data_IF_883694565240
#
_entry.id   IF_883694565240
#
_cell.length_a   1.000
_cell.length_b   1.000
_cell.length_c   1.000
_cell.angle_alpha   90.00
_cell.angle_beta   90.00
_cell.angle_gamma   90.00
#
_symmetry.space_group_name_H-M   'P 1'
#
loop_
_entity.id
_entity.type
_entity.pdbx_description
1 polymer ?
#
# COMPACT_ATOMS: atom_id res chain seq x y z
N UNK A 1 25.04 11.21 14.55
CA UNK A 1 23.94 12.67 13.86
C UNK A 1 22.89 11.58 14.23
N UNK A 2 21.86 13.25 14.44
CA UNK A 2 20.42 12.63 14.03
C UNK A 2 19.68 13.28 12.94
N UNK A 3 19.12 12.42 12.96
CA UNK A 3 18.12 12.29 11.47
C UNK A 3 17.19 13.62 11.65
N UNK A 4 17.39 14.47 10.63
CA UNK A 4 16.94 15.77 10.40
C UNK A 4 15.30 15.33 9.64
N UNK A 5 13.80 15.80 10.11
CA UNK A 5 12.39 15.29 9.50
C UNK A 5 12.58 15.88 8.57
N UNK A 6 12.26 17.36 8.50
CA UNK A 6 12.13 18.85 7.73
C UNK A 6 13.71 18.47 6.65
N UNK A 7 14.78 18.28 7.17
CA UNK A 7 15.61 18.35 6.37
C UNK A 7 15.60 17.31 5.20
N UNK A 8 15.42 16.00 5.92
CA UNK A 8 14.95 14.89 4.52
C UNK A 8 13.88 14.51 4.20
N UNK A 9 12.86 14.93 4.44
CA UNK A 9 11.69 15.42 3.27
C UNK A 9 11.64 16.51 2.57
N UNK A 10 12.79 17.27 3.13
CA UNK A 10 12.28 18.55 2.10
C UNK A 10 13.59 18.58 0.82
N UNK A 11 14.28 18.01 0.71
CA UNK A 11 15.04 17.45 0.41
C UNK A 11 15.05 16.61 -0.87
N UNK A 12 14.52 15.42 0.01
CA UNK A 12 13.31 14.45 -1.11
C UNK A 12 12.44 14.90 -2.47
N UNK A 13 11.26 16.18 -1.72
CA UNK A 13 10.49 16.98 -1.99
C UNK A 13 11.54 18.09 -3.60
N UNK A 14 12.28 18.56 -2.84
CA UNK A 14 13.34 19.44 -3.80
C UNK A 14 13.45 18.46 -4.80
N UNK A 15 13.80 17.30 -4.57
CA UNK A 15 15.17 16.50 -5.68
C UNK A 15 13.95 15.99 -6.74
N UNK A 16 12.64 15.29 -6.36
CA UNK A 16 11.63 15.45 -7.22
C UNK A 16 11.15 16.87 -8.24
N UNK A 17 10.94 17.94 -7.41
CA UNK A 17 10.76 19.22 -8.25
C UNK A 17 11.86 19.79 -9.09
N UNK A 18 13.29 19.73 -8.65
CA UNK A 18 14.18 20.34 -9.57
C UNK A 18 14.79 19.83 -10.44
N UNK A 19 14.86 18.08 -10.28
CA UNK A 19 15.64 17.68 -11.41
C UNK A 19 14.40 16.59 -12.31
N UNK A 20 13.43 17.21 -12.28
CA UNK A 20 12.01 16.99 -13.16
C UNK A 20 12.46 16.14 -14.86
N UNK A 21 13.29 17.10 -15.36
CA UNK A 21 13.88 16.58 -16.50
C UNK A 21 14.37 15.69 -16.73
N UNK A 22 15.13 15.45 -15.68
CA UNK A 22 15.96 14.07 -15.62
C UNK A 22 15.31 12.83 -15.26
N UNK A 23 14.53 13.05 -14.14
CA UNK A 23 13.61 12.20 -13.98
C UNK A 23 12.83 11.67 -15.22
N UNK A 24 12.69 12.65 -15.73
CA UNK A 24 11.08 12.65 -16.76
C UNK A 24 11.87 11.67 -18.05
N UNK A 25 13.21 12.00 -18.47
CA UNK A 25 13.92 11.57 -19.36
C UNK A 25 14.28 10.04 -19.17
N UNK A 26 14.60 9.75 -17.72
CA UNK A 26 15.46 8.22 -17.28
C UNK A 26 13.62 7.44 -17.22
N UNK A 27 12.57 8.03 -16.89
CA UNK A 27 11.48 7.45 -16.48
C UNK A 27 10.25 7.25 -17.53
N UNK A 28 10.27 8.09 -18.22
CA UNK A 28 8.96 7.82 -19.42
C UNK A 28 8.56 6.56 -19.88
N UNK A 29 9.43 6.10 -20.49
CA UNK A 29 9.52 4.83 -21.55
C UNK A 29 9.46 3.95 -20.57
N UNK A 30 9.59 3.57 -19.05
CA UNK A 30 9.36 2.48 -18.31
C UNK A 30 8.48 2.66 -17.61
N UNK A 31 7.61 4.16 -17.39
CA UNK A 31 6.43 4.37 -16.22
C UNK A 31 5.20 4.05 -17.42
N UNK A 32 5.38 4.59 -18.63
CA UNK A 32 4.50 4.33 -20.10
C UNK A 32 4.54 2.95 -20.29
N UNK A 33 5.09 1.95 -20.33
CA UNK A 33 5.60 0.79 -20.33
C UNK A 33 4.75 0.07 -19.15
N UNK A 34 5.01 0.60 -17.85
CA UNK A 34 3.87 0.17 -16.53
C UNK A 34 2.59 0.52 -16.74
N UNK A 35 2.35 1.43 -17.25
CA UNK A 35 0.53 1.59 -17.78
C UNK A 35 0.17 0.77 -18.80
N UNK A 36 0.90 0.51 -19.32
CA UNK A 36 0.49 -0.55 -20.35
C UNK A 36 0.28 -2.13 -20.14
N UNK A 37 1.46 -1.87 -19.00
CA UNK A 37 1.15 -3.53 -18.05
C UNK A 37 0.34 -3.60 -17.59
N UNK A 38 -0.40 -2.66 -16.56
CA UNK A 38 -1.52 -2.32 -15.64
C UNK A 38 -2.67 -2.48 -16.83
N UNK A 39 -2.60 -1.85 -17.90
CA UNK A 39 -3.98 -2.34 -18.44
C UNK A 39 -4.29 -3.42 -19.07
N UNK A 40 -2.96 -4.35 -19.94
CA UNK A 40 -3.39 -5.31 -20.09
C UNK A 40 -3.28 -6.73 -19.23
N UNK A 41 -2.78 -6.31 -18.02
CA UNK A 41 -2.99 -6.90 -16.77
C UNK A 41 -4.77 -7.06 -16.10
N UNK A 42 -5.18 -5.87 -16.06
CA UNK A 42 -6.55 -5.74 -15.61
C UNK A 42 -7.36 -6.46 -16.61
N UNK A 43 -7.75 -6.15 -18.07
CA UNK A 43 -8.08 -6.99 -19.35
C UNK A 43 -7.53 -8.84 -19.61
N UNK A 44 -6.80 -9.06 -18.66
CA UNK A 44 -5.99 -10.47 -18.85
C UNK A 44 -7.08 -11.06 -17.51
N UNK A 45 -7.43 -10.55 -16.53
CA UNK A 45 -7.80 -11.07 -15.46
C UNK A 45 -9.49 -10.88 -15.72
N UNK A 46 -9.91 -10.15 -16.05
CA UNK A 46 -11.53 -9.64 -16.68
C UNK A 46 -11.25 -11.04 -17.72
N UNK A 47 -10.63 -11.05 -18.71
CA UNK A 47 -10.83 -12.24 -19.70
C UNK A 47 -10.88 -13.74 -19.06
N UNK A 48 -9.68 -14.07 -18.17
CA UNK A 48 -9.67 -15.44 -17.51
C UNK A 48 -10.91 -15.42 -16.56
N UNK A 49 -11.91 -14.54 -15.92
CA UNK A 49 -13.03 -14.73 -15.18
C UNK A 49 -14.00 -14.63 -16.25
N UNK A 50 -14.07 -14.06 -17.32
CA UNK A 50 -15.07 -14.30 -17.77
C UNK A 50 -14.88 -15.64 -19.09
N UNK A 51 -14.00 -16.62 -19.14
CA UNK A 51 -13.88 -17.78 -19.53
C UNK A 51 -13.64 -17.05 -21.17
N UNK A 52 -13.56 -16.04 -21.31
CA UNK A 52 -13.60 -15.29 -22.95
C UNK A 52 -12.25 -13.75 -23.28
N UNK A 53 -11.62 -13.83 -24.30
CA UNK A 53 -11.07 -12.68 -24.34
C UNK A 53 -11.78 -11.06 -24.19
N UNK A 54 -11.58 -10.32 -23.29
CA UNK A 54 -11.68 -9.56 -23.18
C UNK A 54 -11.32 -7.85 -23.40
N UNK A 55 -11.50 -7.50 -24.19
CA UNK A 55 -10.73 -6.14 -25.00
C UNK A 55 -11.77 -4.85 -24.79
N UNK A 56 -11.18 -3.59 -25.53
CA UNK A 56 -11.68 -2.38 -25.41
C UNK A 56 -12.65 -2.48 -25.90
N UNK A 57 -13.00 -3.11 -26.99
CA UNK A 57 -14.28 -3.29 -27.95
C UNK A 57 -15.68 -3.81 -27.01
N UNK A 58 -15.47 -4.73 -26.15
CA UNK A 58 -16.20 -5.14 -24.60
C UNK A 58 -16.44 -4.03 -24.19
N UNK A 59 -16.44 -2.72 -23.69
CA UNK A 59 -16.53 -1.80 -23.01
C UNK A 59 -17.85 -0.94 -23.40
N UNK A 60 -18.67 -0.89 -23.26
CA UNK A 60 -20.35 -0.40 -23.05
C UNK A 60 -19.45 1.50 -22.99
N UNK A 61 -20.32 2.30 -23.85
CA UNK A 61 -19.89 3.68 -24.19
C UNK A 61 -20.04 4.22 -22.35
N UNK A 62 -19.59 5.02 -22.22
CA UNK A 62 -19.16 5.67 -20.61
C UNK A 62 -18.49 4.70 -19.77
N UNK A 63 -18.19 4.02 -20.06
CA UNK A 63 -17.35 3.00 -19.03
C UNK A 63 -15.75 3.33 -18.56
N UNK A 64 -15.55 4.22 -18.00
CA UNK A 64 -14.38 4.71 -17.62
C UNK A 64 -12.92 3.99 -17.09
N UNK A 65 -11.59 3.56 -17.31
CA UNK A 65 -11.13 2.49 -17.18
C UNK A 65 -10.72 2.07 -15.37
N UNK A 66 -11.15 2.98 -14.91
CA UNK A 66 -11.42 2.60 -13.38
C UNK A 66 -12.03 2.11 -12.39
N UNK A 67 -13.09 2.07 -13.26
CA UNK A 67 -14.55 1.00 -13.21
C UNK A 67 -14.03 -0.24 -13.93
N UNK A 68 -13.26 -0.74 -15.08
CA UNK A 68 -12.63 -1.76 -15.73
C UNK A 68 -11.54 -2.10 -14.28
N UNK A 69 -10.67 -1.03 -14.06
CA UNK A 69 -9.63 -1.84 -12.77
C UNK A 69 -9.96 -2.33 -11.83
N UNK A 70 -11.99 -1.53 -11.02
CA UNK A 70 -12.01 -2.16 -9.87
C UNK A 70 -12.70 -3.26 -10.61
N UNK A 71 -13.12 -3.65 -11.11
CA UNK A 71 -13.79 -5.10 -11.66
C UNK A 71 -12.30 -5.96 -12.06
N UNK A 72 -11.55 -5.89 -12.16
CA UNK A 72 -10.43 -6.34 -11.98
C UNK A 72 -10.01 -6.92 -11.34
N UNK A 73 -9.67 -6.00 -10.24
CA UNK A 73 -9.23 -5.83 -9.30
C UNK A 73 -10.20 -7.09 -8.32
N UNK A 74 -11.13 -7.46 -8.26
CA UNK A 74 -12.19 -8.06 -7.67
C UNK A 74 -11.79 -9.49 -8.46
N UNK A 75 -12.12 -9.70 -9.66
CA UNK A 75 -11.41 -10.71 -10.70
C UNK A 75 -10.46 -11.05 -10.50
N UNK A 76 -9.47 -10.55 -10.19
CA UNK A 76 -7.79 -10.61 -9.58
C UNK A 76 -7.91 -11.89 -8.16
N UNK A 77 -9.14 -11.06 -7.09
CA UNK A 77 -8.88 -11.64 -6.04
C UNK A 77 -9.38 -12.96 -5.51
N UNK A 78 -10.94 -12.72 -6.35
CA UNK A 78 -11.38 -14.18 -6.73
C UNK A 78 -10.88 -15.26 -7.20
N UNK A 79 -10.19 -14.88 -8.10
CA UNK A 79 -9.30 -16.07 -8.89
C UNK A 79 -7.69 -16.22 -8.30
N UNK A 80 -7.11 -15.39 -7.12
CA UNK A 80 -6.10 -16.13 -6.83
C UNK A 80 -6.66 -17.04 -5.31
N UNK A 81 -7.94 -16.82 -4.81
CA UNK A 81 -8.74 -17.10 -3.23
C UNK A 81 -8.93 -18.67 -4.13
N UNK A 82 -9.62 -18.61 -4.79
CA UNK A 82 -10.09 -19.54 -5.74
C UNK A 82 -8.82 -20.69 -6.45
N UNK A 83 -7.79 -20.25 -6.42
CA UNK A 83 -6.30 -20.95 -7.04
C UNK A 83 -6.22 -20.80 -8.34
N UNK A 84 -6.98 -20.27 -8.71
CA UNK A 84 -6.58 -20.08 -10.39
C UNK A 84 -5.61 -20.10 -11.33
N UNK A 85 -4.80 -21.04 -11.41
CA UNK A 85 -3.54 -21.18 -12.47
C UNK A 85 -3.40 -19.94 -13.45
N UNK A 86 -4.83 -19.77 -13.94
CA UNK A 86 -4.64 -18.25 -15.04
C UNK A 86 -4.17 -17.26 -14.22
N UNK A 87 -5.14 -16.95 -12.98
CA UNK A 87 -4.84 -15.89 -12.76
C UNK A 87 -3.15 -15.68 -11.69
N UNK A 88 -3.02 -16.41 -11.29
CA UNK A 88 -1.66 -16.92 -10.64
C UNK A 88 -0.50 -16.39 -11.38
N UNK A 89 -0.83 -17.25 -12.87
CA UNK A 89 0.15 -16.63 -13.97
C UNK A 89 0.49 -15.36 -14.19
N UNK A 90 -0.76 -14.70 -14.42
CA UNK A 90 -0.95 -13.23 -14.74
C UNK A 90 -0.39 -12.34 -13.54
N UNK A 91 -0.89 -12.55 -12.32
CA UNK A 91 -0.39 -12.13 -11.21
C UNK A 91 1.53 -12.20 -10.97
N UNK A 92 2.05 -12.77 -11.38
CA UNK A 92 3.29 -13.07 -11.55
C UNK A 92 4.13 -13.05 -12.31
N UNK A 93 3.49 -12.86 -13.89
CA UNK A 93 3.94 -12.29 -15.07
C UNK A 93 4.16 -10.69 -14.64
N UNK A 94 2.90 -10.08 -14.03
CA UNK A 94 2.44 -8.62 -13.87
C UNK A 94 3.74 -8.07 -12.92
N UNK A 95 3.95 -9.12 -11.80
CA UNK A 95 4.95 -8.84 -10.75
C UNK A 95 6.16 -8.51 -11.36
N UNK A 96 6.58 -9.69 -12.23
CA UNK A 96 7.91 -9.50 -12.48
C UNK A 96 8.10 -9.08 -13.44
N UNK A 97 7.50 -8.72 -14.58
CA UNK A 97 7.49 -7.11 -15.20
C UNK A 97 7.43 -5.43 -14.68
N UNK A 98 6.36 -6.14 -14.07
CA UNK A 98 6.68 -4.02 -12.74
C UNK A 98 7.87 -3.98 -11.90
N UNK A 99 8.19 -5.31 -11.42
CA UNK A 99 9.60 -5.44 -11.03
C UNK A 99 11.15 -4.55 -12.04
N UNK A 100 10.66 -5.50 -12.88
CA UNK A 100 11.74 -5.23 -13.94
C UNK A 100 11.85 -3.46 -14.08
N UNK A 101 10.62 -3.27 -14.49
CA UNK A 101 10.21 -1.49 -14.84
C UNK A 101 10.67 -0.64 -14.10
N UNK A 102 9.96 -0.89 -13.08
CA UNK A 102 10.37 -0.16 -11.83
C UNK A 102 12.08 -0.01 -11.52
N UNK A 103 12.70 -1.14 -11.25
CA UNK A 103 14.05 -1.73 -11.04
C UNK A 103 14.73 -0.39 -12.35
N UNK A 104 14.44 -0.43 -13.78
CA UNK A 104 15.00 0.22 -14.79
C UNK A 104 15.54 1.87 -14.41
N UNK A 105 14.19 2.61 -13.67
CA UNK A 105 14.20 4.00 -13.36
C UNK A 105 14.70 4.06 -11.98
N UNK A 106 14.28 3.50 -11.06
CA UNK A 106 14.28 3.75 -9.72
C UNK A 106 16.11 3.56 -9.43
N UNK A 107 16.31 2.69 -9.67
CA UNK A 107 18.24 2.30 -9.66
C UNK A 107 19.21 3.73 -9.99
N UNK A 108 19.05 3.95 -11.44
CA UNK A 108 19.44 4.85 -11.76
C UNK A 108 19.12 6.11 -11.22
N UNK A 109 17.89 6.81 -10.51
CA UNK A 109 17.36 7.78 -9.75
C UNK A 109 18.16 8.01 -8.39
N UNK A 110 17.87 6.79 -7.83
CA UNK A 110 18.50 6.83 -6.46
C UNK A 110 19.84 6.84 -6.57
N UNK A 111 20.95 6.12 -7.14
CA UNK A 111 22.34 6.63 -7.36
C UNK A 111 22.77 7.49 -7.89
N UNK A 112 21.68 8.82 -8.76
CA UNK A 112 21.94 10.24 -8.69
C UNK A 112 21.45 10.98 -7.91
N UNK A 113 20.57 10.50 -6.94
CA UNK A 113 20.24 11.10 -5.25
C UNK A 113 20.94 10.90 -4.60
N UNK A 114 21.96 9.92 -4.49
CA UNK A 114 23.02 9.31 -3.06
C UNK A 114 24.19 9.86 -3.61
N UNK A 115 24.13 9.43 -4.85
CA UNK A 115 25.92 9.37 -5.37
C UNK A 115 26.43 10.53 -6.31
N UNK A 116 25.15 11.22 -6.68
CA UNK A 116 25.34 12.45 -7.85
C UNK A 116 25.81 12.17 -9.18
N UNK A 117 25.72 10.65 -8.98
CA UNK A 117 25.83 10.13 -10.57
C UNK A 117 25.11 10.06 -11.58
N UNK A 118 25.20 11.13 -12.65
CA UNK A 118 24.37 11.58 -13.51
C UNK A 118 24.27 10.27 -14.67
N UNK A 119 22.87 10.04 -14.69
CA UNK A 119 22.37 9.04 -15.67
C UNK A 119 22.58 9.50 -16.92
N UNK A 120 23.19 8.66 -17.66
CA UNK A 120 23.28 8.92 -19.28
C UNK A 120 22.69 9.38 -20.47
N UNK A 121 22.48 10.28 -20.99
CA UNK A 121 21.98 11.20 -21.80
C UNK A 121 21.18 10.40 -22.67
N UNK A 122 19.98 10.29 -22.69
CA UNK A 122 19.04 9.68 -24.18
C UNK A 122 17.46 9.89 -23.56
N UNK A 123 16.96 9.83 -24.50
CA UNK A 123 15.53 9.56 -24.22
C UNK A 123 15.29 8.01 -24.09
N UNK A 124 15.11 7.29 -25.41
CA UNK A 124 15.03 5.87 -25.34
C UNK A 124 15.94 5.03 -24.82
N UNK A 125 15.99 4.88 -23.04
CA UNK A 125 16.83 4.12 -22.48
C UNK A 125 16.24 3.51 -21.00
N UNK A 126 16.03 2.01 -21.58
CA UNK A 126 15.81 1.19 -20.20
C UNK A 126 17.22 0.41 -19.66
N UNK A 127 17.70 0.97 -19.12
CA UNK A 127 18.86 0.59 -18.72
C UNK A 127 19.03 -0.55 -17.59
N UNK A 128 19.09 -2.35 -17.89
CA UNK A 128 19.01 -3.41 -17.25
C UNK A 128 20.48 -3.67 -17.00
N UNK A 129 20.91 -4.17 -15.77
CA UNK A 129 22.39 -4.42 -15.24
C UNK A 129 22.46 -4.82 -13.79
N UNK A 130 23.10 -5.19 -13.00
CA UNK A 130 23.88 -5.19 -12.59
C UNK A 130 23.00 -4.35 -11.25
N UNK A 131 22.71 -3.36 -10.93
CA UNK A 131 22.35 -2.53 -10.01
C UNK A 131 20.66 -2.52 -10.23
N UNK A 132 20.30 -2.65 -11.50
CA UNK A 132 19.05 -3.50 -11.31
C UNK A 132 18.81 -4.72 -10.61
N UNK A 133 19.07 -5.11 -11.02
CA UNK A 133 19.15 -6.31 -9.94
C UNK A 133 19.46 -6.67 -8.76
N UNK A 134 20.32 -5.67 -8.60
CA UNK A 134 20.51 -5.49 -6.83
C UNK A 134 19.33 -4.99 -6.18
N UNK A 135 18.84 -4.01 -6.66
CA UNK A 135 17.52 -3.30 -6.15
C UNK A 135 16.43 -4.61 -6.23
N UNK A 136 16.37 -5.37 -7.48
CA UNK A 136 14.92 -6.57 -6.88
C UNK A 136 15.46 -6.95 -6.05
N UNK A 137 16.54 -7.50 -6.25
CA UNK A 137 17.19 -8.75 -4.95
C UNK A 137 16.63 -8.22 -3.67
N UNK A 138 17.70 -6.95 -3.19
CA UNK A 138 16.93 -6.24 -2.14
C UNK A 138 16.05 -6.30 -1.89
N UNK A 139 14.96 -5.43 -2.62
CA UNK A 139 13.48 -5.44 -2.99
C UNK A 139 12.68 -6.73 -2.36
N UNK A 140 13.33 -8.15 -3.05
CA UNK A 140 12.33 -9.51 -2.85
C UNK A 140 13.04 -10.03 -1.23
N UNK A 141 14.20 -9.61 -0.68
CA UNK A 141 14.50 -10.24 0.51
C UNK A 141 14.54 -9.25 1.21
N UNK A 142 14.05 -8.26 1.31
CA UNK A 142 13.23 -7.25 2.47
C UNK A 142 11.75 -7.57 2.25
N UNK A 143 11.02 -7.95 1.14
CA UNK A 143 9.66 -8.72 0.92
C UNK A 143 9.38 -9.86 1.66
N UNK A 144 10.60 -10.72 1.31
CA UNK A 144 10.14 -11.78 1.91
C UNK A 144 10.46 -12.29 3.61
N UNK A 145 12.10 -11.13 3.80
CA UNK A 145 12.04 -11.53 5.50
C UNK A 145 10.61 -10.51 6.22
N UNK A 146 10.24 -9.39 5.59
CA UNK A 146 8.57 -8.95 6.41
C UNK A 146 7.41 -9.86 6.37
N UNK A 147 7.41 -10.82 4.89
CA UNK A 147 6.25 -11.84 4.56
C UNK A 147 6.64 -12.87 5.65
N UNK A 148 7.70 -13.74 5.90
CA UNK A 148 7.69 -14.69 6.72
C UNK A 148 7.79 -14.38 8.09
N UNK A 149 8.89 -13.18 8.82
CA UNK A 149 8.56 -12.87 9.97
C UNK A 149 7.65 -12.47 10.57
N UNK A 150 6.66 -11.37 9.78
CA UNK A 150 5.51 -10.77 9.80
C UNK A 150 4.32 -11.22 9.21
N UNK A 151 4.30 -11.21 8.04
CA UNK A 151 2.89 -11.23 7.53
C UNK A 151 2.78 -12.95 7.87
N UNK A 152 3.34 -13.66 7.56
CA UNK A 152 2.49 -14.70 7.76
C UNK A 152 2.34 -15.28 8.90
N UNK A 153 3.07 -15.43 10.18
CA UNK A 153 2.65 -15.50 11.78
C UNK A 153 1.03 -14.47 11.68
N UNK A 154 0.76 -13.37 11.11
CA UNK A 154 0.01 -12.90 11.61
C UNK A 154 -1.41 -13.39 10.75
N UNK A 155 -0.98 -14.17 9.10
CA UNK A 155 -2.05 -14.26 8.12
C UNK A 155 -2.18 -15.57 9.21
N UNK A 156 -1.37 -16.96 9.25
CA UNK A 156 -2.10 -18.05 10.07
C UNK A 156 -2.77 -17.64 11.34
N UNK A 157 -2.12 -16.92 12.07
CA UNK A 157 -3.18 -16.65 13.51
C UNK A 157 -4.12 -16.15 12.93
N UNK A 158 -4.54 -15.04 12.31
CA UNK A 158 -5.52 -14.83 11.65
C UNK A 158 -6.31 -16.02 11.17
N UNK A 159 -5.99 -16.97 9.97
CA UNK A 159 -6.56 -17.86 9.46
C UNK A 159 -7.11 -18.93 10.50
N UNK A 160 -6.28 -19.18 11.30
CA UNK A 160 -6.85 -20.40 12.86
C UNK A 160 -8.03 -19.82 13.34
N UNK A 161 -7.89 -18.26 13.86
CA UNK A 161 -9.04 -17.65 14.43
C UNK A 161 -10.08 -17.91 13.84
N UNK A 162 -10.00 -17.12 12.54
CA UNK A 162 -11.56 -17.88 11.57
C UNK A 162 -12.14 -18.52 11.77
N UNK A 163 -11.24 -19.45 11.34
CA UNK A 163 -11.45 -21.27 11.02
C UNK A 163 -11.98 -21.57 12.36
N UNK A 164 -11.75 -21.15 13.29
CA UNK A 164 -12.03 -22.06 14.56
C UNK A 164 -13.40 -21.28 14.98
N UNK A 165 -13.63 -19.76 14.66
CA UNK A 165 -14.99 -18.94 14.89
C UNK A 165 -15.88 -20.06 14.25
N UNK A 166 -15.79 -19.52 12.58
CA UNK A 166 -16.51 -20.06 11.72
C UNK A 166 -17.11 -21.76 12.14
N UNK A 167 -15.89 -22.43 12.34
CA UNK A 167 -16.60 -24.11 12.84
C UNK A 167 -17.04 -24.16 13.92
N UNK A 168 -17.36 -23.24 14.50
CA UNK A 168 -17.79 -23.91 16.25
C UNK A 168 -19.00 -22.71 16.42
N UNK A 169 -19.32 -21.83 15.17
CA UNK A 169 -20.35 -21.35 14.95
C UNK A 169 -21.41 -21.96 14.14
N UNK A 170 -21.11 -22.40 12.78
CA UNK A 170 -21.62 -23.19 12.18
C UNK A 170 -21.92 -24.46 12.07
N UNK A 171 -21.46 -25.00 13.86
CA UNK A 171 -21.66 -26.85 13.98
C UNK A 171 -23.05 -26.80 14.37
N UNK A 172 -23.59 -27.81 13.83
CA UNK A 172 -25.00 -27.76 14.35
C UNK A 172 -25.28 -28.98 15.36
N UNK A 173 -26.14 -28.70 16.43
CA UNK A 173 -26.17 -28.90 17.85
C UNK A 173 -27.68 -29.41 18.11
N UNK A 174 -27.52 -31.00 18.27
CA UNK A 174 -29.24 -31.31 18.71
C UNK A 174 -29.59 -30.72 20.03
N UNK A 175 -30.46 -29.81 20.11
CA UNK A 175 -31.07 -29.07 21.28
C UNK A 175 -32.53 -29.74 21.87
N UNK A 176 -32.38 -29.99 23.19
CA UNK A 176 -34.04 -30.46 24.12
C UNK A 176 -34.73 -29.73 24.26
N UNK A 177 -35.52 -28.97 24.07
CA UNK A 177 -35.75 -27.61 24.32
C UNK A 177 -37.01 -28.13 25.84
N UNK A 178 -36.98 -29.43 25.84
CA UNK A 178 -38.43 -30.09 26.98
C UNK A 178 -37.59 -30.71 27.62
N UNK A 179 -36.96 -31.07 28.65
CA UNK A 179 -36.07 -31.78 29.72
C UNK A 179 -36.81 -33.23 29.64
N UNK A 180 -38.08 -32.69 30.12
CA UNK A 180 -39.17 -33.79 30.14
C UNK A 180 -39.85 -34.87 29.00
N UNK A 181 -39.16 -34.59 27.49
CA UNK A 181 -39.59 -35.05 26.53
C UNK A 181 -38.51 -35.72 25.48
N UNK A 182 -38.60 -37.25 25.03
CA UNK A 182 -37.43 -37.48 24.32
C UNK A 182 -38.35 -37.23 22.86
N UNK A 183 -39.09 -36.62 22.51
CA UNK A 183 -39.83 -36.25 21.25
C UNK A 183 -39.49 -35.38 20.62
N UNK A 184 -39.26 -34.31 21.14
CA UNK A 184 -38.58 -33.13 20.48
C UNK A 184 -37.06 -32.58 20.51
N UNK A 185 -36.46 -32.93 19.40
CA UNK A 185 -35.22 -32.35 19.04
C UNK A 185 -35.32 -31.21 18.10
N UNK A 186 -34.48 -30.55 18.00
CA UNK A 186 -34.21 -29.16 17.85
C UNK A 186 -32.93 -29.35 17.36
N UNK A 187 -32.95 -28.81 15.56
CA UNK A 187 -31.40 -28.65 15.21
C UNK A 187 -31.06 -26.89 15.66
N UNK A 188 -30.53 -26.49 15.99
CA UNK A 188 -29.61 -25.22 16.52
C UNK A 188 -28.49 -24.93 15.77
N UNK A 189 -28.45 -23.97 16.00
CA UNK A 189 -26.31 -23.96 15.60
C UNK A 189 -25.85 -23.53 16.52
N UNK A 190 -24.67 -23.74 16.41
CA UNK A 190 -23.74 -23.44 17.52
C UNK A 190 -23.67 -21.77 17.65
N UNK A 191 -23.80 -21.13 17.08
CA UNK A 191 -24.33 -20.09 17.52
C UNK A 191 -25.22 -19.04 18.71
N UNK A 192 -26.16 -19.56 18.23
CA UNK A 192 -27.65 -19.76 19.11
C UNK A 192 -27.40 -20.71 20.48
N UNK A 193 -26.71 -21.37 20.56
CA UNK A 193 -26.24 -22.72 21.44
C UNK A 193 -25.14 -22.08 22.69
N UNK A 194 -23.92 -21.39 21.97
CA UNK A 194 -23.19 -20.59 22.78
C UNK A 194 -23.76 -19.65 23.41
N UNK A 195 -24.52 -18.58 22.31
CA UNK A 195 -25.36 -17.27 23.35
C UNK A 195 -26.45 -18.00 24.11
N UNK A 196 -27.08 -18.82 24.14
CA UNK A 196 -27.42 -19.51 25.45
C UNK A 196 -26.74 -19.61 26.35
N UNK A 197 -25.91 -20.72 26.62
CA UNK A 197 -24.73 -20.77 27.54
C UNK A 197 -23.84 -19.92 27.83
N UNK A 198 -23.73 -18.83 27.44
CA UNK A 198 -23.36 -17.09 27.71
C UNK A 198 -21.98 -17.55 27.14
N UNK A 199 -21.26 -18.49 26.61
CA UNK A 199 -20.12 -19.25 25.93
C UNK A 199 -19.88 -18.26 24.90
N UNK A 200 -20.10 -17.27 23.97
CA UNK A 200 -20.18 -16.61 22.84
C UNK A 200 -19.27 -15.58 22.63
N UNK A 201 -18.90 -15.32 23.94
CA UNK A 201 -17.51 -14.21 24.18
C UNK A 201 -16.07 -14.61 23.68
N UNK A 202 -16.02 -15.65 24.21
CA UNK A 202 -14.88 -16.47 23.84
C UNK A 202 -14.91 -16.31 22.05
N UNK A 203 -15.62 -16.73 21.47
CA UNK A 203 -15.53 -16.40 19.82
C UNK A 203 -15.70 -15.44 19.13
N UNK A 204 -16.08 -14.02 20.03
CA UNK A 204 -16.49 -12.79 19.21
C UNK A 204 -15.67 -12.01 19.93
N UNK A 205 -14.71 -12.15 20.98
CA UNK A 205 -13.57 -10.94 21.48
C UNK A 205 -12.48 -12.13 22.31
N UNK A 206 -12.91 -12.98 22.59
CA UNK A 206 -11.66 -13.78 23.50
C UNK A 206 -10.50 -14.11 22.74
N UNK A 207 -10.60 -15.02 21.50
CA UNK A 207 -9.72 -15.55 20.68
C UNK A 207 -9.10 -14.34 19.85
N UNK A 208 -9.53 -13.73 19.98
CA UNK A 208 -9.15 -12.01 18.86
C UNK A 208 -7.97 -11.39 20.21
N UNK A 209 -8.03 -11.19 21.62
CA UNK A 209 -8.03 -11.17 22.93
C UNK A 209 -7.21 -11.06 22.94
N UNK A 210 -6.26 -12.93 23.01
CA UNK A 210 -5.72 -13.50 23.49
C UNK A 210 -4.31 -13.23 21.86
N UNK A 211 -5.13 -13.30 21.07
CA UNK A 211 -3.63 -12.83 19.64
C UNK A 211 -3.32 -11.46 19.90
N UNK A 212 -4.09 -10.41 20.24
CA UNK A 212 -4.02 -8.87 19.98
C UNK A 212 -2.86 -8.87 21.63
N UNK A 213 -3.17 -9.28 22.59
CA UNK A 213 -2.12 -9.57 23.67
C UNK A 213 -0.85 -10.07 23.33
N UNK A 214 -0.63 -11.46 22.37
CA UNK A 214 0.45 -12.03 21.90
C UNK A 214 1.54 -10.84 21.48
N UNK A 215 0.59 -10.32 20.20
CA UNK A 215 1.38 -9.29 19.40
C UNK A 215 1.60 -8.31 20.33
N UNK A 216 0.88 -7.44 21.03
CA UNK A 216 1.55 -6.46 21.93
C UNK A 216 2.76 -6.48 22.66
N UNK A 217 2.92 -7.69 23.49
CA UNK A 217 3.62 -8.75 23.86
C UNK A 217 4.97 -8.43 23.23
N UNK A 218 5.05 -8.96 22.06
CA UNK A 218 6.07 -8.96 20.79
C UNK A 218 6.71 -7.64 20.76
N UNK A 219 5.79 -6.56 20.53
CA UNK A 219 6.20 -5.43 19.98
C UNK A 219 6.85 -4.61 21.42
N UNK A 220 6.16 -4.71 22.56
CA UNK A 220 7.04 -4.22 23.89
C UNK A 220 8.39 -4.98 23.82
N UNK A 221 8.00 -6.18 23.64
CA UNK A 221 9.68 -7.09 23.70
C UNK A 221 10.88 -6.40 22.87
N UNK A 222 10.40 -6.19 21.37
CA UNK A 222 10.99 -5.79 20.05
C UNK A 222 11.37 -4.11 20.43
N UNK A 223 10.95 -3.49 20.65
CA UNK A 223 10.92 -1.88 20.68
C UNK A 223 11.96 -1.68 22.23
N UNK A 224 11.68 -2.46 23.82
CA UNK A 224 12.29 -2.83 24.32
C UNK A 224 13.92 -2.87 24.35
N UNK A 225 14.25 -4.08 23.33
CA UNK A 225 15.21 -4.68 22.65
C UNK A 225 15.75 -3.32 21.69
N UNK A 226 15.05 -3.15 20.96
CA UNK A 226 15.89 -1.76 20.12
C UNK A 226 16.07 -0.52 20.51
N UNK A 227 15.78 -0.07 21.73
CA UNK A 227 16.08 1.11 22.62
C UNK A 227 17.10 0.96 23.89
N UNK A 228 17.44 0.07 23.62
CA UNK A 228 18.96 -0.83 24.79
C UNK A 228 20.11 0.35 24.88
N UNK A 229 20.04 1.22 25.38
CA UNK A 229 21.22 2.09 25.65
C UNK A 229 22.32 1.50 26.39
N UNK A 230 23.87 1.65 25.88
CA UNK A 230 24.24 0.74 26.50
C UNK A 230 25.21 1.17 28.04
N UNK A 231 25.11 2.86 28.24
CA UNK A 231 25.46 3.15 28.88
C UNK A 231 24.78 4.52 30.19
N UNK A 232 23.48 4.90 29.84
CA UNK A 232 22.85 5.56 30.78
C UNK A 232 22.34 5.18 31.58
N UNK A 233 22.19 5.45 32.99
CA UNK A 233 21.59 5.16 34.41
C UNK A 233 19.70 5.31 34.41
N UNK A 234 19.90 6.00 33.78
CA UNK A 234 18.54 6.05 33.52
C UNK A 234 17.77 4.93 33.92
N UNK A 235 16.57 4.71 34.60
CA UNK A 235 16.45 3.32 35.20
C UNK A 235 15.47 3.10 34.05
N UNK A 236 16.02 1.38 33.78
CA UNK A 236 15.06 0.83 32.76
C UNK A 236 13.51 0.42 33.13
N UNK A 237 13.56 0.61 34.37
CA UNK A 237 11.66 0.95 35.00
C UNK A 237 11.14 1.80 33.83
N UNK A 238 11.55 3.29 33.85
CA UNK A 238 11.34 4.44 33.20
C UNK A 238 11.05 4.39 32.21
N UNK A 239 12.03 3.65 31.17
CA UNK A 239 12.00 3.50 29.68
C UNK A 239 10.77 2.28 29.40
N UNK A 240 10.55 1.27 30.05
CA UNK A 240 9.58 0.46 30.06
C UNK A 240 8.24 0.79 30.07
N UNK A 241 7.81 1.09 31.19
CA UNK A 241 7.27 2.51 31.13
C UNK A 241 6.68 3.40 30.55
N UNK A 242 7.90 3.81 29.61
CA UNK A 242 6.88 5.09 28.46
C UNK A 242 6.70 3.85 27.06
N UNK A 243 7.70 3.18 26.80
CA UNK A 243 7.16 2.21 25.31
C UNK A 243 5.94 1.62 25.98
N UNK A 244 6.10 0.92 27.13
CA UNK A 244 4.28 0.63 27.16
C UNK A 244 3.17 1.48 27.35
N UNK A 245 3.40 2.59 28.10
CA UNK A 245 2.38 3.67 27.31
C UNK A 245 2.26 3.95 25.92
N UNK A 246 3.39 3.94 25.46
CA UNK A 246 2.74 4.57 23.87
C UNK A 246 2.47 3.62 23.37
N UNK A 247 2.53 2.16 23.43
CA UNK A 247 1.88 1.19 22.65
C UNK A 247 0.15 1.26 23.54
N UNK A 248 0.05 0.92 24.67
CA UNK A 248 -1.31 0.81 25.29
C UNK A 248 -1.84 2.10 24.83
N UNK A 249 -1.42 3.31 24.54
CA UNK A 249 -1.85 4.47 23.99
C UNK A 249 -2.66 4.46 22.31
N UNK A 250 -1.30 4.29 21.60
CA UNK A 250 -1.84 3.82 20.13
C UNK A 250 -2.80 2.42 19.58
N UNK A 251 -2.58 1.44 20.97
CA UNK A 251 -3.12 0.46 20.57
C UNK A 251 -5.13 1.11 21.05
N UNK A 252 -5.05 1.20 22.23
CA UNK A 252 -6.31 1.81 23.04
C UNK A 252 -6.79 3.34 21.80
N UNK A 253 -6.26 3.99 21.18
CA UNK A 253 -7.03 4.88 20.17
C UNK A 253 -7.40 4.43 19.46
N UNK A 254 -6.58 3.12 18.50
CA UNK A 254 -7.20 2.70 17.45
C UNK A 254 -8.56 1.61 17.64
N UNK A 255 -8.54 1.12 18.89
CA UNK A 255 -9.83 0.22 19.23
C UNK A 255 -11.05 1.32 19.77
N UNK A 256 -10.29 2.21 20.40
CA UNK A 256 -11.57 3.42 20.69
C UNK A 256 -12.23 4.02 19.24
N UNK A 257 -11.14 4.53 17.95
CA UNK A 257 -11.58 4.89 16.95
C UNK A 257 -12.51 3.51 15.60
N UNK A 258 -12.16 2.38 16.43
CA UNK A 258 -12.77 1.27 15.87
C UNK A 258 -14.22 1.27 16.31
N UNK A 259 -14.32 1.12 17.78
CA UNK A 259 -15.72 1.64 18.59
C UNK A 259 -16.41 2.38 18.04
N UNK A 260 -15.68 3.78 17.41
CA UNK A 260 -17.28 4.85 17.39
C UNK A 260 -17.20 4.65 15.42
N UNK A 261 -16.38 3.46 14.92
CA UNK A 261 -16.38 3.80 13.35
C UNK A 261 -17.42 2.44 13.47
N UNK A 262 -17.87 2.20 14.49
CA UNK A 262 -18.79 0.29 14.28
C UNK A 262 -19.83 0.37 13.49
N UNK A 263 -20.49 -0.70 12.50
CA UNK A 263 -21.62 -0.42 11.58
C UNK A 263 -22.77 -0.78 13.31
N UNK A 264 -24.06 -0.80 12.71
CA UNK A 264 -24.92 -0.88 13.20
C UNK A 264 -24.88 -2.13 13.80
N UNK A 265 -25.26 -2.62 15.23
CA UNK A 265 -25.09 -4.08 15.65
C UNK A 265 -24.27 -4.65 15.58
N UNK A 266 -23.32 -4.53 15.75
CA UNK A 266 -21.66 -4.42 16.05
C UNK A 266 -21.85 -4.78 17.42
N UNK A 267 -21.15 -5.86 18.26
CA UNK A 267 -20.50 -6.27 19.59
C UNK A 267 -19.56 -5.29 19.67
N UNK A 268 -19.78 -4.02 20.32
CA UNK A 268 -18.70 -2.97 20.32
C UNK A 268 -17.24 -3.52 21.54
N UNK A 269 -17.47 -4.55 22.13
CA UNK A 269 -16.17 -5.10 22.52
C UNK A 269 -15.69 -6.49 21.37
N UNK A 270 -16.29 -6.87 20.56
CA UNK A 270 -15.72 -7.54 19.01
C UNK A 270 -14.69 -6.92 18.46
N UNK A 271 -15.63 -5.42 17.72
CA UNK A 271 -14.97 -4.78 17.92
C UNK A 271 -13.61 -3.55 17.73
N UNK A 272 -13.73 -3.71 19.36
CA UNK A 272 -12.89 -3.38 19.55
C UNK A 272 -11.13 -3.64 20.20
N UNK A 273 -11.90 -5.20 20.30
CA UNK A 273 -10.38 -6.25 19.82
C UNK A 273 -10.49 -6.31 18.74
N UNK A 274 -10.75 -6.34 17.84
CA UNK A 274 -10.33 -7.05 16.49
C UNK A 274 -9.60 -5.55 16.19
N UNK A 275 -9.55 -4.28 16.19
CA UNK A 275 -9.23 -3.21 16.51
C UNK A 275 -7.79 -3.27 16.88
N UNK A 276 -7.59 -3.66 17.98
CA UNK A 276 -6.88 -3.57 18.98
C UNK A 276 -5.65 -5.02 18.25
N UNK A 277 -5.90 -6.16 17.59
CA UNK A 277 -4.79 -7.00 17.08
C UNK A 277 -4.90 -6.55 15.95
N UNK A 278 -5.64 -5.46 15.36
CA UNK A 278 -5.08 -5.04 13.91
C UNK A 278 -4.03 -3.76 13.88
N UNK A 279 -4.42 -2.99 15.05
CA UNK A 279 -3.19 -2.28 15.24
C UNK A 279 -1.80 -2.71 15.88
N UNK A 280 -1.85 -3.63 16.59
CA UNK A 280 -0.90 -4.36 17.17
C UNK A 280 0.64 -4.94 15.74
N UNK A 281 -0.33 -5.78 15.19
CA UNK A 281 -0.24 -6.39 13.66
C UNK A 281 0.09 -4.98 12.90
N UNK A 282 -0.41 -3.78 12.90
CA UNK A 282 0.05 -3.13 11.79
C UNK A 282 1.56 -1.92 12.29
N UNK A 283 1.84 -2.33 13.95
CA UNK A 283 2.62 -1.54 14.14
C UNK A 283 3.97 -2.33 14.03
N UNK A 284 3.74 -3.92 14.27
CA UNK A 284 4.91 -4.40 14.02
C UNK A 284 5.30 -4.61 12.58
N UNK A 285 4.34 -5.04 11.67
CA UNK A 285 4.61 -4.24 10.34
C UNK A 285 5.40 -3.61 9.53
N UNK A 286 4.98 -2.13 10.49
CA UNK A 286 5.39 -0.77 9.71
C UNK A 286 6.86 -0.87 10.79
N UNK A 287 7.13 -1.35 11.86
CA UNK A 287 8.54 -1.33 12.45
C UNK A 287 9.36 -2.39 11.60
N UNK A 288 8.96 -3.14 11.12
CA UNK A 288 10.07 -4.31 10.28
C UNK A 288 10.50 -3.62 9.01
N UNK A 289 9.01 -2.80 8.32
CA UNK A 289 9.20 -2.43 7.01
C UNK A 289 10.58 -1.22 6.76
N UNK A 290 10.12 -0.39 8.18
CA UNK A 290 10.71 0.88 8.07
C UNK A 290 12.26 0.54 8.45
N UNK A 291 12.63 -0.47 9.08
CA UNK A 291 13.49 -0.86 9.48
C UNK A 291 14.61 -1.78 7.98
N UNK A 292 13.68 -2.27 7.65
CA UNK A 292 13.85 -2.79 5.55
C UNK A 292 14.42 -1.75 4.61
N UNK A 293 13.59 -0.35 4.94
CA UNK A 293 13.12 0.54 3.90
C UNK A 293 14.25 0.92 3.32
N UNK A 294 15.25 1.38 3.54
CA UNK A 294 16.54 1.47 3.13
C UNK A 294 17.48 0.84 2.53
N UNK A 295 16.96 -0.44 2.60
CA UNK A 295 17.90 -1.52 2.23
C UNK A 295 18.26 -1.51 0.51
N UNK A 296 17.54 -1.42 -0.15
CA UNK A 296 16.88 -1.35 -1.55
C UNK A 296 18.54 0.14 -1.89
N UNK A 297 18.39 1.13 -1.46
CA UNK A 297 19.09 2.28 -1.58
C UNK A 297 20.24 1.62 -1.41
N UNK A 298 20.96 1.48 -0.04
CA UNK A 298 22.18 0.94 -0.15
C UNK A 298 22.73 -0.15 -1.03
N UNK A 299 21.64 -1.05 -1.57
CA UNK A 299 22.56 -2.37 -2.03
C UNK A 299 22.72 -1.79 -3.84
N UNK A 300 22.21 -0.28 -4.32
CA UNK A 300 22.25 -0.07 -5.38
C UNK A 300 23.18 0.47 -5.11
N UNK A 301 23.82 1.77 -4.20
CA UNK A 301 24.68 2.42 -4.36
C UNK A 301 25.93 2.05 -3.59
N UNK A 302 26.10 0.95 -2.58
CA UNK A 302 27.01 0.54 -2.44
C UNK A 302 27.84 -0.79 -3.54
N UNK A 303 26.63 -1.03 -4.24
CA UNK A 303 26.92 -2.14 -5.16
C UNK A 303 27.09 -3.23 -4.60
N UNK A 304 26.40 -3.87 -3.49
CA UNK A 304 26.86 -4.96 -2.51
C UNK A 304 25.79 -5.48 -1.97
N UNK A 305 25.40 -6.64 -1.42
CA UNK A 305 24.54 -6.86 -0.73
C UNK A 305 24.84 -6.73 1.03
N UNK A 306 25.86 -5.87 1.11
CA UNK A 306 25.87 -6.32 2.82
C UNK A 306 25.11 -5.44 3.36
N UNK A 307 24.71 -5.90 4.40
CA UNK A 307 23.44 -5.07 5.60
C UNK A 307 24.07 -4.08 6.26
N UNK A 308 25.45 -3.61 6.23
CA UNK A 308 26.19 -2.96 6.89
C UNK A 308 25.66 -1.04 6.74
N UNK A 309 25.34 -0.69 8.03
CA UNK A 309 24.78 0.51 8.01
C UNK A 309 22.89 0.73 7.66
N UNK A 310 22.99 -0.27 7.53
CA UNK A 310 21.14 -0.67 7.13
C UNK A 310 20.39 -0.22 8.88
N UNK A 311 21.30 -0.96 9.79
CA UNK A 311 20.54 -0.41 11.12
C UNK A 311 21.04 1.02 11.45
N UNK A 312 22.03 1.02 10.93
CA UNK A 312 22.45 2.98 11.63
C UNK A 312 21.41 3.80 11.48
N UNK A 313 20.41 3.69 10.36
CA UNK A 313 19.70 4.54 9.76
C UNK A 313 18.40 4.37 10.89
N UNK A 314 17.87 3.24 10.63
CA UNK A 314 17.24 2.99 12.25
C UNK A 314 17.40 2.86 13.47
N UNK A 315 18.48 2.79 13.54
CA UNK A 315 18.66 2.67 15.43
C UNK A 315 18.44 4.06 16.35
N UNK A 316 17.07 3.88 17.61
CA UNK A 316 16.97 3.97 18.54
C UNK A 316 15.93 5.18 18.01
N UNK A 317 15.94 6.11 18.65
CA UNK A 317 14.49 7.23 18.08
C UNK A 317 15.23 7.68 16.55
N UNK A 318 15.78 7.48 15.88
CA UNK A 318 15.81 7.96 14.03
C UNK A 318 14.39 6.78 13.62
N UNK A 319 13.95 5.60 13.94
CA UNK A 319 12.92 4.61 13.45
C UNK A 319 12.14 5.57 13.49
N UNK A 320 11.68 6.32 14.80
CA UNK A 320 10.34 6.90 14.76
C UNK A 320 10.25 8.55 13.83
N UNK A 321 11.41 9.19 14.06
CA UNK A 321 11.64 10.25 12.68
C UNK A 321 11.81 9.70 11.55
N UNK A 322 12.37 8.56 10.93
CA UNK A 322 11.73 7.52 9.53
C UNK A 322 10.28 7.34 9.54
N UNK A 323 9.84 7.55 10.13
CA UNK A 323 8.10 6.86 10.22
C UNK A 323 7.46 8.19 10.03
N UNK A 324 8.22 9.61 10.77
CA UNK A 324 7.56 10.66 10.98
C UNK A 324 7.95 11.47 9.45
N UNK A 325 8.96 11.17 8.45
CA UNK A 325 9.44 11.68 7.33
C UNK A 325 8.59 10.94 6.40
N UNK A 326 8.30 9.20 6.50
CA UNK A 326 7.49 8.73 5.51
C UNK A 326 5.84 8.87 5.47
N UNK A 327 5.35 9.25 6.63
CA UNK A 327 4.13 9.65 6.72
C UNK A 327 3.73 11.23 6.59
N UNK A 328 4.61 11.97 6.75
CA UNK A 328 4.52 13.14 6.28
C UNK A 328 4.89 13.42 5.00
N UNK A 329 5.76 12.41 4.21
CA UNK A 329 5.92 12.74 2.70
C UNK A 329 4.73 12.03 2.26
N UNK A 330 4.24 11.36 2.41
CA UNK A 330 2.43 10.66 2.13
C UNK A 330 1.48 11.65 2.46
N UNK A 331 1.87 12.42 3.51
CA UNK A 331 0.35 13.39 4.03
C UNK A 331 0.54 14.56 3.11
N UNK A 332 1.85 14.88 2.68
CA UNK A 332 1.94 16.27 2.18
C UNK A 332 1.44 15.90 0.15
N UNK A 333 2.32 14.31 0.25
CA UNK A 333 1.96 14.26 -1.56
C UNK A 333 0.31 13.58 -1.64
N UNK A 334 -0.44 13.36 -0.36
CA UNK A 334 -1.72 13.30 -0.71
C UNK A 334 -2.57 14.61 -0.88
N UNK A 335 -2.10 15.20 0.18
CA UNK A 335 -2.75 16.94 0.24
C UNK A 335 -2.23 17.71 -1.45
N UNK A 336 -1.42 17.49 -2.06
CA UNK A 336 -1.05 18.03 -2.87
C UNK A 336 -1.49 17.42 -4.41
N UNK A 337 -1.61 16.26 -3.92
CA UNK A 337 -2.78 15.30 -5.28
C UNK A 337 -4.40 15.46 -5.08
N UNK A 338 -4.93 15.94 -3.53
CA UNK A 338 -6.16 16.10 -3.51
C UNK A 338 -6.38 17.74 -4.28
N UNK A 339 -5.33 18.81 -4.07
CA UNK A 339 -5.30 20.49 -4.60
C UNK A 339 -5.36 19.85 -5.88
N UNK A 340 -4.80 19.13 -6.70
CA UNK A 340 -4.47 19.32 -7.87
C UNK A 340 -5.40 18.22 -8.66
N UNK A 341 -5.87 17.28 -8.49
CA UNK A 341 -7.32 16.58 -9.02
C UNK A 341 -8.68 17.60 -8.94
N UNK A 342 -8.99 18.19 -7.30
CA UNK A 342 -10.05 19.04 -7.17
C UNK A 342 -10.27 20.59 -7.78
N UNK A 343 -8.63 21.32 -7.49
CA UNK A 343 -8.73 22.85 -8.23
C UNK A 343 -8.18 22.14 -9.61
N UNK A 344 -7.32 21.38 -10.20
CA UNK A 344 -6.46 21.56 -11.68
C UNK A 344 -7.57 20.82 -12.64
N UNK A 345 -7.63 19.42 -12.40
CA UNK A 345 -8.37 18.70 -13.28
C UNK A 345 -9.73 19.03 -13.73
N UNK A 346 -10.38 19.22 -12.42
CA UNK A 346 -12.25 19.47 -12.49
C UNK A 346 -12.04 21.13 -13.25
N UNK A 347 -11.64 21.91 -13.05
CA UNK A 347 -11.12 23.18 -13.92
C UNK A 347 -11.19 23.06 -15.28
N UNK A 348 -10.29 21.85 -15.26
CA UNK A 348 -9.51 22.23 -17.16
C UNK A 348 -10.46 21.40 -17.90
N UNK A 349 -11.66 20.24 -17.49
CA UNK A 349 -12.50 19.34 -17.41
C UNK A 349 -13.71 20.59 -18.18
N UNK A 350 -14.49 21.38 -16.87
CA UNK A 350 -15.27 22.56 -17.20
C UNK A 350 -14.56 23.63 -17.67
N UNK A 351 -13.84 23.67 -18.26
CA UNK A 351 -13.13 24.54 -19.23
C UNK A 351 -12.99 24.03 -20.60
N UNK A 352 -12.53 23.09 -20.73
CA UNK A 352 -12.69 22.12 -21.66
C UNK A 352 -14.21 21.83 -22.38
N UNK A 353 -15.20 21.59 -21.41
CA UNK A 353 -16.57 21.49 -21.42
C UNK A 353 -17.05 22.88 -22.47
N UNK A 354 -16.78 24.11 -21.71
CA UNK A 354 -17.26 25.05 -22.02
C UNK A 354 -17.19 25.26 -23.29
N UNK A 355 -15.46 25.07 -23.84
CA UNK A 355 -15.21 25.60 -25.05
C UNK A 355 -15.24 24.53 -25.90
N UNK A 356 -15.76 23.17 -25.72
CA UNK A 356 -16.43 22.38 -26.38
C UNK A 356 -18.19 22.62 -27.14
N UNK A 357 -18.46 23.46 -25.79
CA UNK A 357 -20.27 23.53 -26.20
C UNK A 357 -20.08 24.99 -26.80
N UNK A 358 -19.78 25.87 -26.74
CA UNK A 358 -19.25 27.28 -27.63
C UNK A 358 -18.62 26.40 -28.97
N UNK A 359 -17.92 25.54 -29.13
CA UNK A 359 -17.99 25.10 -30.57
C UNK A 359 -18.80 24.55 -31.28
N UNK A 360 -19.63 23.86 -30.45
CA UNK A 360 -20.84 22.88 -30.78
C UNK A 360 -21.63 23.61 -31.20
N UNK A 361 -22.25 25.01 -30.49
CA UNK A 361 -22.83 26.09 -30.86
C UNK A 361 -22.45 27.29 -31.82
N UNK A 362 -21.47 27.43 -31.82
CA UNK A 362 -20.98 27.87 -33.51
C UNK A 362 -20.97 27.40 -34.62
N UNK A 363 -20.84 25.77 -34.14
CA UNK A 363 -20.70 25.07 -36.05
C UNK A 363 -22.26 24.63 -36.36
N UNK A 364 -23.01 24.54 -34.99
CA UNK A 364 -24.40 24.39 -35.20
C UNK A 364 -25.26 26.14 -35.93
N UNK A 365 -24.38 26.62 -35.93
CA UNK A 365 -25.09 28.10 -36.71
C UNK A 365 -24.36 27.95 -38.00
N UNK A 366 -23.89 27.66 -38.51
CA UNK A 366 -23.16 27.14 -39.87
C UNK A 366 -23.69 26.39 -40.24
N UNK A 367 -24.35 25.06 -39.43
CA UNK A 367 -24.59 23.66 -40.21
C UNK A 367 -26.08 23.33 -40.09
N UNK A 368 -26.79 24.61 -40.31
CA UNK A 368 -27.93 24.65 -40.55
C UNK A 368 -28.69 24.18 -39.22
N UNK A 369 -28.46 24.24 -38.22
CA UNK A 369 -28.54 23.70 -36.63
C UNK A 369 -28.21 22.93 -36.15
N UNK A 370 -27.90 21.64 -37.09
CA UNK A 370 -27.00 20.46 -36.09
C UNK A 370 -25.28 20.80 -36.07
N UNK A 371 -25.48 20.87 -34.70
CA UNK A 371 -23.95 20.79 -34.50
C UNK A 371 -22.84 19.34 -35.04
N UNK A 372 -21.83 19.53 -34.94
CA UNK A 372 -20.48 18.30 -35.95
C UNK A 372 -20.78 17.71 -35.34
N UNK A 373 -20.36 16.24 -35.62
CA UNK A 373 -20.94 15.54 -34.41
C UNK A 373 -18.91 15.44 -34.47
N UNK A 374 -18.08 15.79 -34.92
CA UNK A 374 -16.63 15.26 -34.46
C UNK A 374 -16.34 16.18 -33.25
N UNK A 375 -17.08 17.33 -32.54
CA UNK A 375 -16.52 18.67 -31.39
C UNK A 375 -16.69 17.80 -30.29
N UNK A 376 -17.53 16.91 -29.77
CA UNK A 376 -17.43 16.37 -28.58
C UNK A 376 -16.59 15.40 -28.54
N UNK A 377 -16.68 14.31 -29.40
CA UNK A 377 -15.20 13.04 -29.37
C UNK A 377 -14.08 13.79 -29.52
N UNK A 378 -13.86 14.92 -30.49
CA UNK A 378 -12.48 15.48 -29.99
C UNK A 378 -12.31 16.17 -28.90
N UNK A 379 -13.11 16.94 -27.54
CA UNK A 379 -12.54 17.59 -26.91
C UNK A 379 -12.57 16.76 -26.12
N UNK A 380 -13.29 15.52 -25.98
CA UNK A 380 -13.33 14.49 -24.79
C UNK A 380 -11.60 13.64 -25.82
N UNK A 381 -10.86 13.45 -26.46
CA UNK A 381 -9.79 13.40 -26.13
C UNK A 381 -8.72 13.82 -25.94
N UNK A 382 -8.97 15.88 -26.23
CA UNK A 382 -8.60 16.70 -25.98
C UNK A 382 -8.31 16.56 -24.12
N UNK A 383 -9.17 16.36 -23.72
CA UNK A 383 -9.52 16.23 -21.99
C UNK A 383 -8.36 14.98 -21.60
N UNK A 384 -8.90 13.62 -21.97
CA UNK A 384 -8.42 12.39 -21.57
C UNK A 384 -6.59 12.65 -22.18
N UNK A 385 -5.94 13.27 -22.75
CA UNK A 385 -4.41 13.92 -23.21
C UNK A 385 -3.93 14.57 -21.91
N UNK A 386 -4.70 15.21 -21.67
CA UNK A 386 -4.41 16.85 -20.31
C UNK A 386 -4.43 15.63 -19.24
N UNK A 387 -5.64 15.05 -19.13
CA UNK A 387 -5.34 14.00 -17.85
C UNK A 387 -4.29 12.85 -17.69
N UNK A 388 -3.96 12.34 -18.98
CA UNK A 388 -2.73 10.88 -19.25
C UNK A 388 -1.49 12.03 -18.64
N UNK A 389 -1.55 13.44 -19.17
CA UNK A 389 -0.17 13.83 -19.48
C UNK A 389 0.01 14.37 -17.64
N UNK A 390 -1.01 15.29 -17.42
CA UNK A 390 -1.05 15.14 -15.85
C UNK A 390 -0.46 14.04 -15.14
N UNK A 391 -1.51 12.87 -14.82
CA UNK A 391 -0.79 12.24 -13.99
C UNK A 391 0.85 11.36 -14.54
N UNK A 392 0.89 11.23 -15.65
CA UNK A 392 2.46 10.87 -16.14
C UNK A 392 3.40 11.92 -15.20
N UNK A 393 3.35 13.47 -15.03
CA UNK A 393 4.04 14.00 -14.52
C UNK A 393 4.12 14.01 -13.12
N UNK A 394 2.73 13.91 -12.44
CA UNK A 394 3.04 13.08 -10.78
C UNK A 394 3.16 12.25 -10.63
N UNK A 395 3.04 11.22 -11.52
CA UNK A 395 3.62 9.98 -11.53
C UNK A 395 5.79 10.19 -11.26
N UNK A 396 6.42 10.90 -12.33
CA UNK A 396 7.45 11.26 -12.37
C UNK A 396 7.90 11.89 -10.77
N UNK A 397 7.02 12.81 -10.70
CA UNK A 397 7.38 13.57 -9.48
C UNK A 397 7.19 12.69 -8.50
N UNK A 398 6.62 12.13 -7.72
CA UNK A 398 6.48 11.21 -6.92
C UNK A 398 7.03 9.92 -6.78
N UNK A 399 8.05 9.34 -8.08
CA UNK A 399 8.48 8.50 -7.99
C UNK A 399 10.38 9.20 -7.60
N UNK A 400 10.18 10.72 -8.20
CA UNK A 400 11.11 11.46 -8.07
C UNK A 400 11.38 11.72 -6.81
N UNK A 401 9.99 12.26 -5.74
CA UNK A 401 10.31 12.29 -4.62
C UNK A 401 10.62 10.58 -3.65
N UNK A 402 10.73 9.81 -4.18
CA UNK A 402 11.00 8.56 -3.09
C UNK A 402 12.36 7.93 -3.62
N UNK A 403 12.92 8.43 -5.16
CA UNK A 403 14.32 8.08 -5.30
C UNK A 403 14.85 9.22 -4.45
N UNK A 404 14.65 10.50 -4.29
CA UNK A 404 15.41 11.13 -3.53
C UNK A 404 15.74 11.00 -1.79
N UNK A 405 14.45 10.46 -1.66
CA UNK A 405 14.48 9.67 0.09
C UNK A 405 15.47 8.89 -0.18
N UNK A 406 15.33 7.90 -0.56
CA UNK A 406 16.73 6.70 -1.12
C UNK A 406 17.75 7.17 -0.89
N UNK A 407 17.74 7.48 -1.85
CA UNK A 407 19.47 8.17 -2.02
C UNK A 407 19.85 9.19 -0.89
N UNK A 408 18.74 9.61 0.32
CA UNK A 408 19.13 10.33 1.51
C UNK A 408 19.66 9.82 2.43
N UNK A 409 18.64 8.61 2.71
CA UNK A 409 18.91 7.42 3.58
C UNK A 409 20.32 7.10 3.39
N UNK A 410 20.19 6.59 2.25
CA UNK A 410 22.06 5.93 1.53
C UNK A 410 23.12 6.52 2.31
N UNK A 411 23.18 8.24 2.14
CA UNK A 411 24.25 9.07 2.53
C UNK A 411 24.34 9.27 4.22
N UNK A 412 23.02 9.11 4.86
CA UNK A 412 23.26 9.07 6.37
C UNK A 412 23.40 7.85 6.75
N UNK A 413 22.94 6.73 6.06
CA UNK A 413 23.88 5.38 6.46
C UNK A 413 25.26 5.37 6.33
N UNK A 414 26.03 5.82 5.46
CA UNK A 414 27.20 6.19 5.59
C UNK A 414 28.13 6.99 6.83
N UNK A 415 27.30 8.33 6.80
CA UNK A 415 27.25 8.99 7.76
C UNK A 415 27.47 8.48 9.61
N UNK A 416 26.37 7.36 9.40
CA UNK A 416 26.32 6.81 10.73
C UNK A 416 27.39 5.76 11.07
N UNK A 417 27.89 4.92 9.95
CA UNK A 417 28.66 3.92 9.37
C UNK A 417 29.94 3.97 9.62
N UNK A 418 30.60 5.15 9.40
CA UNK A 418 32.07 5.75 9.18
C UNK A 418 31.94 6.47 10.95
#
# INVERSE_FOLDING_TARGET
MRLGVFSVAGEALHFGARRMETIMRVAWLPVSLLLIVNMAAAFSYLSVSAGRLITFSDLASGQTFAMVEAYAGQAASAGLGAGSAGVWAIALASAVINAILIASFMAPLIRYAGLGEKPAPGVLRMPFGPDQLRFILAGIVSFLISALLIYAPIAMATYFIISAITRALTMAYASFPDESSLHTVEIVQGAEVLAQRGALWMYEYGYWGVAATALVAVLIVTMLAHFRRRRDGQAALGRGLTVFAAIAAFVGAFAFAGVVSAPEGASPRGVAVLSAFAAAALALAAYANLRLYPYTAIAVCRRSFAPTGLLAVTRGGNIFRLFLIVVMLGLLLFLAEILLSVFGIDWIIVMFSALGAAVASYTGLFNGGEAATWVAPLFAALVAGVQIAFTMFWLFYTYGVSAGLFGRLYRESEALSG
#
